data_IF_991882601613
#
_entry.id   IF_991882601613
#
_cell.length_a   1.000
_cell.length_b   1.000
_cell.length_c   1.000
_cell.angle_alpha   90.00
_cell.angle_beta   90.00
_cell.angle_gamma   90.00
#
_symmetry.space_group_name_H-M   'P 1'
#
loop_
_entity.id
_entity.type
_entity.pdbx_description
1 polymer ?
#
# COMPACT_ATOMS: atom_id res chain seq x y z
N UNK A 1 42.87 -41.48 12.72
CA UNK A 1 41.91 -42.84 13.60
C UNK A 1 40.77 -42.35 12.60
N UNK A 2 40.00 -43.11 11.97
CA UNK A 2 38.71 -43.17 11.82
C UNK A 2 37.78 -42.65 12.73
N UNK A 3 37.82 -42.96 13.97
CA UNK A 3 36.96 -43.02 15.45
C UNK A 3 36.87 -41.19 15.24
N UNK A 4 38.13 -40.72 15.01
CA UNK A 4 38.67 -39.20 15.95
C UNK A 4 38.08 -38.52 14.70
N UNK A 5 37.90 -38.60 13.42
CA UNK A 5 37.14 -38.41 12.53
C UNK A 5 35.87 -38.13 12.48
N UNK A 6 35.08 -39.15 12.38
CA UNK A 6 33.61 -39.49 12.97
C UNK A 6 33.72 -38.40 14.09
N UNK A 7 34.01 -38.72 15.03
CA UNK A 7 33.68 -38.00 15.79
C UNK A 7 33.72 -36.34 16.21
N UNK A 8 34.80 -35.92 15.45
CA UNK A 8 35.30 -34.39 15.10
C UNK A 8 34.37 -33.90 14.24
N UNK A 9 33.73 -34.62 13.22
CA UNK A 9 32.39 -34.62 12.22
C UNK A 9 31.16 -34.27 12.79
N UNK A 10 31.11 -35.24 13.64
CA UNK A 10 29.73 -35.22 14.28
C UNK A 10 29.41 -34.08 14.99
N UNK A 11 30.77 -33.59 15.95
CA UNK A 11 30.72 -32.29 17.00
C UNK A 11 30.57 -31.12 16.14
N UNK A 12 31.24 -31.04 14.85
CA UNK A 12 30.72 -30.50 13.79
C UNK A 12 29.16 -29.80 13.38
N UNK A 13 28.76 -31.02 13.39
CA UNK A 13 27.69 -30.79 12.35
C UNK A 13 26.80 -30.32 13.68
N UNK A 14 26.70 -30.83 14.73
CA UNK A 14 26.12 -30.92 16.06
C UNK A 14 26.20 -29.40 15.95
N UNK A 15 26.87 -28.78 16.23
CA UNK A 15 27.11 -27.42 16.91
C UNK A 15 26.73 -26.39 16.12
N UNK A 16 27.47 -26.48 14.66
CA UNK A 16 26.44 -26.21 13.29
C UNK A 16 24.43 -25.95 13.62
N UNK A 17 23.97 -27.43 13.56
CA UNK A 17 22.69 -27.68 13.90
C UNK A 17 22.14 -26.23 15.06
N UNK A 18 22.97 -26.81 16.22
CA UNK A 18 22.46 -25.27 17.77
C UNK A 18 22.30 -24.61 17.31
N UNK A 19 23.85 -24.04 16.72
CA UNK A 19 23.65 -22.55 16.46
C UNK A 19 22.79 -21.83 15.03
N UNK A 20 22.57 -23.04 14.38
CA UNK A 20 21.30 -22.75 13.24
C UNK A 20 20.02 -22.15 14.06
N UNK A 21 19.78 -23.55 15.04
CA UNK A 21 18.78 -23.56 15.56
C UNK A 21 18.43 -22.67 16.63
N UNK A 22 19.45 -22.38 17.56
CA UNK A 22 19.35 -20.93 18.48
C UNK A 22 19.36 -19.67 17.39
N UNK A 23 19.33 -19.32 16.37
CA UNK A 23 19.28 -18.30 15.53
C UNK A 23 17.58 -18.20 15.21
N UNK A 24 17.40 -19.44 14.35
CA UNK A 24 16.02 -19.94 14.42
C UNK A 24 14.94 -19.48 15.35
N UNK A 25 15.03 -20.08 16.03
CA UNK A 25 14.28 -19.93 18.08
C UNK A 25 14.53 -18.80 18.45
N UNK A 26 15.51 -17.87 18.09
CA UNK A 26 15.33 -16.64 18.81
C UNK A 26 14.84 -15.35 17.79
N UNK A 27 14.66 -14.13 18.17
CA UNK A 27 14.44 -12.39 17.63
C UNK A 27 15.50 -12.33 16.67
N UNK A 28 16.30 -13.23 16.83
CA UNK A 28 17.59 -12.39 15.58
C UNK A 28 17.66 -12.84 14.32
N UNK A 29 16.78 -13.97 13.91
CA UNK A 29 16.17 -14.26 12.61
C UNK A 29 15.40 -13.48 11.92
N UNK A 30 14.27 -12.65 12.60
CA UNK A 30 13.03 -12.16 12.64
C UNK A 30 12.19 -12.18 13.67
N UNK A 31 10.72 -12.04 13.46
CA UNK A 31 9.39 -12.39 14.30
C UNK A 31 9.75 -13.64 13.89
N UNK A 32 9.38 -15.22 15.23
CA UNK A 32 9.32 -16.27 14.78
C UNK A 32 7.89 -16.48 16.15
N UNK A 33 6.68 -16.39 15.55
CA UNK A 33 5.76 -16.86 16.61
C UNK A 33 5.10 -18.60 17.01
N UNK A 34 5.91 -18.89 16.07
CA UNK A 34 5.78 -20.61 15.95
C UNK A 34 4.23 -20.93 15.87
N UNK A 35 4.15 -21.85 16.83
CA UNK A 35 2.55 -21.97 17.08
C UNK A 35 1.77 -20.75 17.69
N UNK A 36 1.66 -19.57 17.27
CA UNK A 36 1.21 -18.29 17.96
C UNK A 36 -0.33 -18.57 17.22
N UNK A 37 -1.18 -18.06 17.66
CA UNK A 37 -2.85 -18.23 17.32
C UNK A 37 -3.10 -17.20 16.41
N UNK A 38 -3.10 -18.42 14.39
CA UNK A 38 -3.16 -17.39 13.55
C UNK A 38 -3.88 -16.06 13.51
N UNK A 39 -5.14 -15.77 13.85
CA UNK A 39 -5.72 -14.85 13.89
C UNK A 39 -4.87 -13.40 14.96
N UNK A 40 -4.19 -14.12 16.28
CA UNK A 40 -3.63 -12.76 16.71
C UNK A 40 -2.31 -12.40 16.03
N UNK A 41 -1.88 -13.37 15.39
CA UNK A 41 -0.60 -13.26 14.30
C UNK A 41 -0.86 -12.14 13.01
N UNK A 42 -2.03 -12.50 12.06
CA UNK A 42 -3.03 -12.11 11.55
C UNK A 42 -2.98 -10.45 11.70
N UNK A 43 -3.88 -10.20 12.58
CA UNK A 43 -3.51 -8.84 13.64
C UNK A 43 -3.07 -7.92 13.77
N UNK A 44 -1.92 -9.05 14.21
CA UNK A 44 -0.58 -8.07 14.56
C UNK A 44 0.00 -7.74 13.43
N UNK A 45 -0.08 -8.74 11.96
CA UNK A 45 0.77 -8.51 11.12
C UNK A 45 0.07 -6.81 10.40
N UNK A 46 -1.03 -7.16 10.27
CA UNK A 46 -2.19 -5.95 9.39
C UNK A 46 -2.13 -4.83 10.56
N UNK A 47 -1.56 -4.53 11.97
CA UNK A 47 -1.58 -3.13 12.12
C UNK A 47 -0.14 -3.16 12.49
N UNK A 48 0.88 -3.91 11.55
CA UNK A 48 2.06 -3.42 11.51
C UNK A 48 2.05 -2.93 10.02
N UNK A 49 1.46 -3.48 9.09
CA UNK A 49 1.82 -3.50 7.47
C UNK A 49 1.21 -2.55 6.90
N UNK A 50 -0.35 -3.18 7.32
CA UNK A 50 -1.81 -2.39 6.43
C UNK A 50 -2.40 -1.93 7.42
N UNK A 51 -2.26 -1.00 8.30
CA UNK A 51 -3.16 -0.17 9.26
C UNK A 51 -3.97 0.27 8.51
N UNK A 52 -4.21 1.08 7.25
CA UNK A 52 -5.67 1.42 6.57
C UNK A 52 -6.43 -0.13 5.96
N UNK A 53 -6.11 -0.83 5.90
CA UNK A 53 -7.09 -2.37 5.63
C UNK A 53 -7.70 -2.54 7.29
N UNK A 54 -6.88 -2.64 8.10
CA UNK A 54 -7.63 -2.80 9.30
C UNK A 54 -8.71 -1.74 9.54
N UNK A 55 -8.69 -0.39 9.27
CA UNK A 55 -9.80 0.43 9.33
C UNK A 55 -10.75 0.29 7.99
N UNK A 56 -10.40 -0.60 6.99
CA UNK A 56 -11.44 -0.94 6.25
C UNK A 56 -12.23 -1.97 6.65
N UNK A 57 -11.49 -2.81 7.49
CA UNK A 57 -12.17 -4.12 7.67
C UNK A 57 -13.07 -3.93 8.93
N UNK A 58 -12.54 -2.84 9.64
CA UNK A 58 -13.19 -2.12 11.06
C UNK A 58 -14.92 -1.62 10.92
N UNK A 59 -14.77 -0.99 9.10
CA UNK A 59 -15.91 -0.47 8.98
C UNK A 59 -16.79 -1.33 8.80
N UNK A 60 -17.02 -2.68 8.38
CA UNK A 60 -17.70 -3.62 8.32
C UNK A 60 -18.78 -3.49 7.05
N UNK A 61 -17.64 -2.99 6.23
CA UNK A 61 -19.10 -2.86 4.32
C UNK A 61 -19.66 -3.91 4.11
N UNK A 62 -20.54 -3.72 3.65
CA UNK A 62 -21.40 -4.94 3.18
C UNK A 62 -21.07 -4.85 1.98
N UNK A 63 -21.59 -6.54 1.45
CA UNK A 63 -20.96 -7.09 0.60
C UNK A 63 -20.90 -6.44 -0.81
N UNK A 64 -22.08 -5.60 -1.00
CA UNK A 64 -21.98 -4.64 -2.47
C UNK A 64 -21.73 -3.55 -2.39
N UNK A 65 -20.71 -3.75 -1.44
CA UNK A 65 -19.75 -2.38 -1.09
C UNK A 65 -18.15 -2.52 -1.20
N UNK A 66 -17.83 -1.89 -2.37
CA UNK A 66 -16.17 -2.40 -2.90
C UNK A 66 -15.71 -1.44 -2.97
N UNK A 67 -14.47 -1.90 -2.80
CA UNK A 67 -13.20 -0.85 -1.91
C UNK A 67 -12.55 -0.97 -3.85
N UNK A 68 -12.17 0.10 -4.45
CA UNK A 68 -10.99 0.61 -5.57
C UNK A 68 -9.51 0.64 -4.67
N UNK A 69 -8.58 0.24 -4.19
CA UNK A 69 -6.99 -0.20 -4.34
C UNK A 69 -6.59 0.02 -4.96
N UNK A 70 -5.56 1.00 -4.98
CA UNK A 70 -4.96 1.73 -5.62
C UNK A 70 -3.34 2.02 -5.19
N UNK A 71 -2.13 1.20 -5.70
CA UNK A 71 -0.64 1.64 -5.67
C UNK A 71 -0.77 0.15 -4.58
N UNK A 72 -1.80 -0.39 -3.70
CA UNK A 72 -1.27 -1.17 -2.93
C UNK A 72 -1.26 -2.70 -3.15
N UNK A 73 -0.49 -3.68 -3.06
CA UNK A 73 0.18 -4.60 -3.16
C UNK A 73 -0.19 -5.80 -2.30
N UNK A 74 -0.31 -5.68 -0.74
CA UNK A 74 -0.52 -6.03 0.18
C UNK A 74 -2.03 -5.90 0.77
N UNK A 75 -2.91 -6.74 -0.13
CA UNK A 75 -4.68 -6.71 0.11
C UNK A 75 -4.78 -8.19 0.94
N UNK A 76 -3.57 -9.02 1.32
CA UNK A 76 -3.74 -10.38 1.81
C UNK A 76 -4.84 -10.55 2.81
N UNK A 77 -5.35 -9.63 3.59
CA UNK A 77 -6.47 -9.52 5.09
C UNK A 77 -7.24 -8.71 4.77
N UNK A 78 -7.77 -8.01 3.32
CA UNK A 78 -9.15 -7.44 2.78
C UNK A 78 -9.84 -8.24 3.75
N UNK A 79 -10.98 -7.93 4.52
CA UNK A 79 -12.09 -8.44 4.77
C UNK A 79 -13.64 -7.94 3.96
N UNK A 80 -13.32 -7.36 2.67
CA UNK A 80 -14.25 -6.45 2.21
C UNK A 80 -13.81 -7.11 0.31
N UNK A 81 -14.75 -6.62 -0.31
CA UNK A 81 -14.79 -6.81 -1.85
C UNK A 81 -13.94 -5.79 -2.13
N UNK A 82 -12.61 -6.04 -3.25
CA UNK A 82 -11.87 -5.36 -3.65
C UNK A 82 -11.52 -5.71 -5.24
N UNK A 83 -11.35 -3.97 -5.70
CA UNK A 83 -10.94 -3.92 -7.22
C UNK A 83 -9.34 -3.15 -7.20
N UNK A 84 -8.47 -4.24 -7.71
CA UNK A 84 -7.43 -3.78 -7.83
C UNK A 84 -6.74 -3.29 -8.68
N UNK A 85 -5.64 -1.78 -8.19
CA UNK A 85 -5.34 -1.52 -9.39
C UNK A 85 -3.79 -0.67 -9.05
N UNK A 86 -3.03 -1.38 -9.30
CA UNK A 86 -1.32 -1.90 -9.10
C UNK A 86 -0.71 -2.14 -10.07
N UNK A 87 0.97 -2.10 -10.03
CA UNK A 87 2.03 -1.92 -10.49
C UNK A 87 1.86 -3.29 -11.47
N UNK A 88 1.16 -4.35 -11.01
CA UNK A 88 1.48 -6.07 -11.41
C UNK A 88 0.01 -6.05 -12.06
N UNK A 89 -0.99 -5.25 -12.29
CA UNK A 89 -2.43 -5.53 -13.08
C UNK A 89 -2.54 -4.78 -13.52
N UNK A 90 -3.63 -4.67 -14.62
CA UNK A 90 -4.07 -3.11 -15.41
C UNK A 90 -4.09 -2.00 -14.49
N UNK A 91 -4.25 -1.09 -14.78
CA UNK A 91 -3.72 0.14 -13.98
C UNK A 91 -5.75 0.72 -14.20
N UNK A 92 -7.07 -0.34 -13.53
CA UNK A 92 -8.10 0.15 -13.47
C UNK A 92 -8.19 1.51 -12.92
N UNK A 93 -7.00 2.30 -12.46
CA UNK A 93 -7.74 4.02 -11.87
C UNK A 93 -7.53 4.49 -13.19
N UNK A 94 -6.75 4.27 -14.32
CA UNK A 94 -6.40 4.98 -15.14
C UNK A 94 -7.51 4.60 -15.84
N UNK A 95 -7.82 3.19 -16.37
CA UNK A 95 -9.05 2.96 -17.46
C UNK A 95 -10.43 3.40 -16.92
N UNK A 96 -10.77 3.63 -15.99
CA UNK A 96 -11.82 4.15 -15.25
C UNK A 96 -12.04 5.52 -15.19
N UNK A 97 -11.19 6.53 -15.10
CA UNK A 97 -10.51 7.67 -14.89
C UNK A 97 -10.24 8.56 -16.17
N UNK A 98 -9.75 8.29 -16.86
CA UNK A 98 -8.60 8.74 -17.80
C UNK A 98 -9.47 8.57 -19.33
N UNK A 99 -9.74 9.80 -19.72
CA UNK A 99 -9.27 9.67 -21.61
C UNK A 99 -8.44 9.20 -22.30
N UNK A 100 -8.77 7.60 -22.68
CA UNK A 100 -7.35 7.34 -23.14
C UNK A 100 -7.37 7.66 -24.65
N UNK A 101 -6.06 8.17 -25.04
CA UNK A 101 -6.10 8.32 -26.62
C UNK A 101 -4.61 7.85 -26.61
N UNK A 102 -4.65 7.03 -27.84
CA UNK A 102 -3.69 6.32 -28.75
C UNK A 102 -2.23 7.62 -28.68
N UNK A 103 -1.20 6.76 -28.30
CA UNK A 103 0.16 7.68 -28.86
C UNK A 103 0.05 9.34 -27.35
N UNK A 104 -0.86 9.46 -26.33
CA UNK A 104 -0.64 9.98 -25.50
C UNK A 104 -0.03 9.85 -24.47
N UNK A 105 1.56 10.40 -23.38
CA UNK A 105 1.75 10.22 -22.35
C UNK A 105 1.25 9.68 -21.16
N UNK A 106 1.08 9.32 -20.79
CA UNK A 106 0.16 9.08 -18.97
C UNK A 106 -0.06 10.02 -18.42
N UNK A 107 1.00 10.93 -18.00
CA UNK A 107 1.26 12.41 -17.76
C UNK A 107 -0.08 13.71 -18.14
N UNK A 108 -0.12 13.53 -18.74
CA UNK A 108 -0.80 14.03 -19.97
C UNK A 108 -2.48 13.91 -20.42
N UNK A 109 -2.79 12.65 -20.41
CA UNK A 109 -4.34 12.15 -19.96
C UNK A 109 -4.76 13.17 -19.37
N UNK A 110 -6.07 13.38 -20.18
CA UNK A 110 -7.29 14.25 -19.48
C UNK A 110 -8.11 12.99 -18.67
N UNK A 111 -8.50 13.94 -17.29
CA UNK A 111 -9.48 12.84 -16.61
C UNK A 111 -11.16 12.66 -17.12
N UNK A 112 -11.63 11.58 -17.36
CA UNK A 112 -12.89 11.87 -18.02
C UNK A 112 -14.24 12.79 -17.21
N UNK A 113 -15.40 13.14 -17.71
CA UNK A 113 -16.12 14.16 -17.49
C UNK A 113 -16.52 13.00 -15.26
N UNK A 114 -16.67 13.92 -14.39
CA UNK A 114 -17.02 13.78 -13.59
C UNK A 114 -18.16 12.85 -13.28
N UNK A 115 -18.94 12.96 -13.54
CA UNK A 115 -20.37 12.22 -13.98
C UNK A 115 -20.24 10.97 -14.96
N UNK A 116 -19.47 10.71 -15.88
CA UNK A 116 -18.97 9.62 -16.09
C UNK A 116 -18.26 8.22 -15.34
N UNK A 117 -17.21 9.47 -14.30
CA UNK A 117 -16.35 9.20 -13.78
C UNK A 117 -17.54 8.23 -12.37
N UNK A 118 -18.06 9.02 -12.16
CA UNK A 118 -19.29 8.59 -10.72
C UNK A 118 -20.20 7.47 -11.81
N UNK A 119 -20.52 7.40 -12.13
CA UNK A 119 -21.14 6.32 -13.04
C UNK A 119 -20.75 4.99 -12.94
N UNK A 120 -19.68 5.13 -13.50
CA UNK A 120 -18.38 4.03 -13.52
C UNK A 120 -18.24 3.36 -12.12
N UNK A 121 -18.04 4.42 -11.18
CA UNK A 121 -18.18 3.95 -9.74
C UNK A 121 -18.94 3.31 -8.97
N UNK A 122 -20.10 4.01 -9.37
CA UNK A 122 -21.43 3.31 -9.10
C UNK A 122 -21.83 2.35 -9.59
N UNK A 123 -21.86 1.43 -11.22
CA UNK A 123 -22.14 0.60 -11.90
C UNK A 123 -20.72 -0.53 -11.29
N UNK A 124 -19.86 -0.65 -10.64
CA UNK A 124 -19.06 -0.84 -10.10
C UNK A 124 -19.05 -1.31 -8.76
N UNK A 125 -19.71 -0.74 -8.00
CA UNK A 125 -20.01 -0.50 -6.19
C UNK A 125 -19.17 0.22 -5.55
N UNK A 126 -18.53 1.10 -6.38
CA UNK A 126 -17.34 1.82 -5.32
C UNK A 126 -17.95 2.38 -4.40
N UNK A 127 -17.70 1.97 -2.83
CA UNK A 127 -17.75 2.99 -2.26
C UNK A 127 -16.84 3.83 -1.31
N UNK A 128 -15.68 3.45 -1.89
CA UNK A 128 -14.24 3.78 -1.15
C UNK A 128 -13.27 3.63 -2.57
N UNK A 129 -12.17 4.61 -2.30
CA UNK A 129 -11.33 4.63 -3.19
C UNK A 129 -9.96 4.56 -2.45
N UNK A 130 -9.04 3.55 -1.94
CA UNK A 130 -7.80 3.35 -1.01
C UNK A 130 -6.65 3.84 -1.64
N UNK A 131 -5.80 4.51 -1.50
CA UNK A 131 -4.98 5.09 -2.35
C UNK A 131 -3.53 4.87 -1.11
N UNK A 132 -2.50 3.44 -1.51
CA UNK A 132 -0.97 3.54 -1.11
C UNK A 132 -0.06 5.04 -2.05
N UNK A 133 0.37 5.80 -1.20
CA UNK A 133 0.89 6.76 -1.73
C UNK A 133 2.95 6.11 -1.39
N UNK A 134 2.93 5.47 -0.16
CA UNK A 134 4.20 5.06 0.12
C UNK A 134 4.81 4.33 -1.21
N UNK A 135 3.52 3.01 -1.29
CA UNK A 135 4.13 2.47 -2.27
C UNK A 135 4.08 2.88 -3.61
N UNK A 136 3.16 3.33 -4.08
CA UNK A 136 3.18 4.17 -5.38
C UNK A 136 4.71 5.11 -5.44
N UNK A 137 5.04 5.70 -4.16
CA UNK A 137 6.34 6.37 -4.79
C UNK A 137 7.41 5.46 -4.80
N UNK A 138 7.29 4.20 -3.80
CA UNK A 138 8.47 3.24 -3.51
C UNK A 138 8.68 2.55 -5.18
N UNK A 139 7.77 2.65 -6.08
CA UNK A 139 7.63 1.46 -7.17
C UNK A 139 8.38 2.57 -8.11
N UNK A 140 8.09 4.06 -8.23
CA UNK A 140 8.53 5.38 -8.84
C UNK A 140 10.17 5.12 -8.84
N UNK A 141 10.65 4.88 -7.48
CA UNK A 141 12.67 5.20 -7.02
C UNK A 141 13.20 4.26 -8.23
N UNK A 142 14.30 4.86 -8.42
CA UNK A 142 15.40 3.62 -9.43
C UNK A 142 15.50 2.75 -9.22
N UNK A 143 15.65 1.95 -9.87
CA UNK A 143 15.50 0.27 -9.52
C UNK A 143 14.48 -0.79 -9.48
N UNK A 144 13.24 0.13 -9.26
CA UNK A 144 12.18 -0.35 -8.94
C UNK A 144 10.89 -0.51 -10.10
N UNK A 145 10.12 -1.54 -10.21
CA UNK A 145 8.83 -1.46 -11.26
C UNK A 145 8.45 -0.47 -12.12
N UNK A 146 8.51 0.90 -11.36
CA UNK A 146 7.66 1.70 -12.29
C UNK A 146 6.58 2.16 -11.96
N UNK A 147 5.78 3.33 -12.39
CA UNK A 147 4.72 3.47 -11.69
C UNK A 147 4.03 4.27 -13.26
N UNK A 148 2.46 4.18 -12.91
CA UNK A 148 2.14 4.80 -13.94
C UNK A 148 2.57 6.18 -14.09
N UNK A 149 2.55 7.80 -14.73
CA UNK A 149 2.43 8.94 -14.47
C UNK A 149 1.66 9.71 -14.43
N UNK A 150 0.16 9.03 -14.59
CA UNK A 150 -1.09 9.02 -14.46
C UNK A 150 -1.37 9.30 -13.50
N UNK A 151 -1.26 8.27 -12.20
CA UNK A 151 -1.90 8.34 -10.77
C UNK A 151 -1.03 9.60 -9.78
N UNK A 152 -1.57 10.34 -9.81
CA UNK A 152 -1.47 11.61 -9.09
C UNK A 152 -2.38 12.17 -7.64
N UNK A 153 -2.02 12.73 -6.99
CA UNK A 153 -2.60 13.26 -5.69
C UNK A 153 -3.75 14.50 -6.62
N UNK A 154 -3.07 15.26 -6.98
CA UNK A 154 -4.00 15.94 -7.68
C UNK A 154 -5.13 15.81 -8.84
N UNK A 155 -5.10 14.67 -9.20
CA UNK A 155 -6.53 13.75 -9.67
C UNK A 155 -7.20 13.38 -8.67
N UNK A 156 -6.85 12.79 -7.29
CA UNK A 156 -7.41 12.80 -6.41
C UNK A 156 -7.83 14.30 -5.56
N UNK A 157 -7.68 15.42 -5.71
CA UNK A 157 -7.92 16.62 -5.35
C UNK A 157 -9.21 16.90 -6.34
N UNK A 158 -8.98 16.79 -7.74
CA UNK A 158 -10.00 17.04 -8.55
C UNK A 158 -11.08 16.33 -8.77
N UNK A 159 -10.72 15.22 -8.36
CA UNK A 159 -12.46 14.26 -8.19
C UNK A 159 -12.87 14.48 -6.62
N UNK A 160 -12.46 15.15 -5.80
CA UNK A 160 -12.68 15.44 -4.39
C UNK A 160 -13.46 17.24 -4.94
N UNK A 161 -12.85 18.19 -5.83
CA UNK A 161 -13.79 19.24 -6.13
C UNK A 161 -14.84 19.20 -7.11
N UNK A 162 -14.88 17.88 -7.57
CA UNK A 162 -15.62 17.74 -8.61
C UNK A 162 -16.86 17.08 -7.99
N UNK A 163 -16.75 16.18 -7.03
CA UNK A 163 -17.85 15.91 -5.49
C UNK A 163 -17.92 14.15 -6.22
N UNK A 164 -17.10 13.77 -7.08
CA UNK A 164 -16.94 12.01 -7.00
C UNK A 164 -16.86 11.20 -5.74
N UNK A 165 -15.69 12.03 -5.14
CA UNK A 165 -14.80 11.85 -3.90
C UNK A 165 -15.30 12.94 -2.61
N UNK A 166 -15.40 12.09 -2.00
CA UNK A 166 -15.56 13.39 -0.32
C UNK A 166 -13.89 13.34 0.00
N UNK A 167 -13.95 14.11 1.08
CA UNK A 167 -12.35 14.01 1.45
C UNK A 167 -12.25 13.14 2.07
N UNK A 168 -10.95 12.61 2.21
CA UNK A 168 -10.63 12.17 3.18
C UNK A 168 -10.34 11.50 4.20
N UNK A 169 -10.84 9.96 4.92
CA UNK A 169 -11.18 10.21 5.76
C UNK A 169 -10.21 10.80 6.89
N UNK A 170 -9.96 11.03 8.43
CA UNK A 170 -8.71 11.08 9.43
C UNK A 170 -7.70 10.25 8.88
N UNK A 171 -6.55 10.84 8.45
CA UNK A 171 -5.52 9.89 8.59
C UNK A 171 -5.15 9.84 9.73
N UNK A 172 -5.10 8.46 10.39
CA UNK A 172 -4.31 8.22 12.39
C UNK A 172 -2.95 7.71 12.27
N UNK A 173 -2.91 6.83 11.10
CA UNK A 173 -1.85 5.94 10.74
C UNK A 173 -1.14 6.48 9.56
N UNK A 174 -1.10 6.63 8.82
CA UNK A 174 -0.31 7.01 7.11
C UNK A 174 0.36 8.03 7.13
N UNK A 175 1.19 8.18 8.21
CA UNK A 175 2.09 9.28 8.41
C UNK A 175 3.61 8.98 8.25
N UNK A 176 4.62 9.16 7.44
CA UNK A 176 5.78 8.95 7.53
C UNK A 176 6.80 10.38 7.88
N UNK A 177 7.60 10.20 9.09
CA UNK A 177 8.13 11.59 9.57
C UNK A 177 9.25 12.07 8.01
N UNK A 178 9.70 12.91 7.72
CA UNK A 178 10.17 13.55 6.27
C UNK A 178 11.89 13.08 6.89
N UNK A 179 12.32 13.32 8.36
CA UNK A 179 14.25 12.71 8.53
C UNK A 179 14.09 11.40 8.84
N UNK A 180 13.40 10.31 8.26
CA UNK A 180 13.70 9.14 8.23
C UNK A 180 13.43 8.68 6.52
N UNK A 181 13.73 9.83 5.43
CA UNK A 181 14.14 9.79 4.42
C UNK A 181 15.09 9.65 3.82
N UNK A 182 15.90 9.04 2.87
CA UNK A 182 17.58 9.19 2.54
C UNK A 182 16.71 10.88 1.64
N UNK A 183 17.78 11.67 1.40
CA UNK A 183 18.12 12.77 0.44
C UNK A 183 17.99 11.98 -0.67
N UNK A 184 17.93 11.26 -1.40
CA UNK A 184 17.42 10.56 -2.97
C UNK A 184 15.65 10.57 -2.68
N UNK A 185 15.49 9.71 -2.13
CA UNK A 185 14.02 9.22 -1.36
C UNK A 185 12.99 10.62 -1.25
N UNK A 186 13.67 11.52 -0.18
CA UNK A 186 12.47 12.65 -0.32
C UNK A 186 12.75 13.49 -1.74
N UNK A 187 14.15 13.95 -2.29
CA UNK A 187 14.24 14.41 -3.81
C UNK A 187 13.23 13.77 -4.38
N UNK A 188 12.44 12.83 -4.43
CA UNK A 188 11.97 12.13 -5.76
C UNK A 188 10.56 12.14 -5.10
N UNK A 189 10.22 11.86 -3.94
CA UNK A 189 8.85 13.00 -3.10
C UNK A 189 8.74 13.83 -3.60
N UNK A 190 9.95 15.14 -3.64
CA UNK A 190 9.44 16.29 -3.68
C UNK A 190 9.37 17.02 -5.27
N UNK A 191 9.98 16.36 -6.06
CA UNK A 191 9.81 16.02 -7.10
C UNK A 191 8.10 16.18 -7.39
N UNK A 192 7.92 14.88 -7.12
CA UNK A 192 6.65 14.13 -7.46
C UNK A 192 5.07 14.43 -7.23
N UNK A 193 5.02 14.72 -5.56
CA UNK A 193 4.02 15.15 -4.86
C UNK A 193 3.98 15.63 -3.72
N UNK A 194 4.50 16.90 -4.36
CA UNK A 194 5.01 17.62 -2.77
C UNK A 194 3.60 18.04 -2.21
N UNK A 195 2.62 18.13 -2.23
CA UNK A 195 1.14 18.27 -1.85
C UNK A 195 1.14 16.96 -1.05
N UNK A 196 1.59 15.84 -0.93
CA UNK A 196 1.34 14.90 -0.04
C UNK A 196 2.31 15.14 1.09
N UNK A 197 2.82 16.21 1.17
CA UNK A 197 3.95 16.56 2.63
C UNK A 197 3.25 17.70 3.26
N UNK A 198 2.79 17.58 4.90
CA UNK A 198 2.37 18.19 5.78
C UNK A 198 3.18 18.62 7.04
N UNK A 199 2.47 19.48 7.38
CA UNK A 199 3.18 20.09 8.68
C UNK A 199 2.36 19.16 10.05
N UNK A 200 2.67 18.90 11.00
CA UNK A 200 1.94 18.26 12.58
C UNK A 200 3.15 18.67 13.33
N UNK A 201 2.56 19.64 14.46
CA UNK A 201 3.37 19.59 15.41
C UNK A 201 4.73 20.47 15.61
N UNK A 202 4.88 20.94 14.21
CA UNK A 202 6.12 21.56 13.80
C UNK A 202 7.19 20.56 13.73
N UNK A 203 6.99 19.59 13.23
CA UNK A 203 7.86 18.49 12.71
C UNK A 203 6.76 18.16 11.00
N UNK A 204 7.63 18.07 9.48
CA UNK A 204 7.33 17.60 8.52
C UNK A 204 6.84 16.06 8.29
N UNK A 205 5.65 15.96 7.80
CA UNK A 205 5.29 14.43 7.66
C UNK A 205 4.72 14.27 6.19
N UNK A 206 5.35 12.78 5.42
CA UNK A 206 4.58 12.54 3.92
C UNK A 206 3.28 11.86 4.27
N UNK A 207 2.45 11.71 3.75
CA UNK A 207 0.89 11.13 3.81
C UNK A 207 1.32 10.04 3.01
N UNK A 208 1.17 8.69 3.74
CA UNK A 208 1.66 7.49 3.09
C UNK A 208 0.16 6.77 2.47
N UNK A 209 -0.89 7.11 2.75
CA UNK A 209 -1.70 6.53 1.92
C UNK A 209 -3.42 7.27 2.59
N UNK A 210 -4.41 7.30 1.60
CA UNK A 210 -5.31 7.64 1.85
C UNK A 210 -6.85 6.92 1.59
N UNK A 211 -7.86 6.67 2.30
CA UNK A 211 -9.23 6.44 2.16
C UNK A 211 -10.10 7.33 1.90
N UNK A 212 -10.61 7.78 0.47
CA UNK A 212 -11.45 8.66 0.07
C UNK A 212 -12.66 7.48 -0.10
N UNK A 213 -14.12 8.09 0.70
CA UNK A 213 -15.37 7.96 0.63
C UNK A 213 -15.87 7.92 -0.67
N UNK A 214 -16.66 7.37 -1.48
CA UNK A 214 -17.52 7.96 -2.81
C UNK A 214 -18.78 8.73 -2.51
N UNK A 215 -18.78 9.38 -3.23
CA UNK A 215 -20.12 10.74 -2.54
C UNK A 215 -20.99 9.78 -2.54
N UNK A 216 -21.48 9.19 -4.17
CA UNK A 216 -22.85 7.83 -4.58
C UNK A 216 -22.56 6.54 -4.35
N UNK A 217 -22.15 6.26 -3.44
CA UNK A 217 -21.73 5.06 -2.59
C UNK A 217 -23.26 4.58 -3.05
N UNK A 218 -23.28 3.16 -2.66
CA UNK A 218 -24.36 2.49 -3.24
C UNK A 218 -25.07 1.86 -1.64
#
# INVERSE_FOLDING_TARGET
SRTIWKVSLSAGILLAVLFNLGITTSGLSGYNAYLDDMRHAEKFALEMTGPEILLLNQMKLKPDQVVLSVGDAELFYAEFPVVYSTVFDEDIFKLWTAEIEPDTPDKSLKMKPASEIEAKFKAEHIAYVYVNWAEILRYRLPGSYGYTDYVTPARFKKLVQEGVLKQPLPNQFSYRNLDTFSERDLKALLEWAPELVVEREGERYFITAQIFPVVTSP
#
